data_IF_783164576677
#
_entry.id   IF_783164576677
#
_cell.length_a   1.000
_cell.length_b   1.000
_cell.length_c   1.000
_cell.angle_alpha   90.00
_cell.angle_beta   90.00
_cell.angle_gamma   90.00
#
_symmetry.space_group_name_H-M   'P 1'
#
loop_
_entity.id
_entity.type
_entity.pdbx_description
1 polymer ?
#
# COMPACT_ATOMS: atom_id res chain seq x y z
N UNK A 1 18.24 16.94 -13.74
CA UNK A 1 16.80 16.87 -12.59
C UNK A 1 16.24 15.74 -12.42
N UNK A 2 15.66 14.33 -13.33
CA UNK A 2 15.04 13.26 -12.73
C UNK A 2 16.30 12.68 -11.70
N UNK A 3 17.53 12.44 -12.33
CA UNK A 3 18.31 11.78 -11.17
C UNK A 3 18.66 11.91 -10.12
N UNK A 4 18.73 13.39 -10.08
CA UNK A 4 18.82 13.78 -8.94
C UNK A 4 17.60 14.09 -7.36
N UNK A 5 16.50 14.14 -8.40
CA UNK A 5 15.62 13.70 -7.35
C UNK A 5 15.27 12.36 -6.71
N UNK A 6 16.20 11.20 -7.58
CA UNK A 6 16.06 9.88 -7.45
C UNK A 6 17.14 9.40 -6.58
N UNK A 7 18.35 10.00 -6.43
CA UNK A 7 19.59 10.17 -5.16
C UNK A 7 18.64 10.64 -4.57
N UNK A 8 18.23 11.96 -4.36
CA UNK A 8 17.36 12.36 -2.66
C UNK A 8 16.31 11.60 -2.43
N UNK A 9 16.07 11.29 -3.19
CA UNK A 9 14.58 9.67 -2.49
C UNK A 9 15.63 8.73 -2.32
N UNK A 10 15.98 8.43 -2.39
CA UNK A 10 17.36 6.74 -2.28
C UNK A 10 18.61 7.42 -0.57
N UNK A 11 18.78 8.36 -0.98
CA UNK A 11 18.99 9.00 0.74
C UNK A 11 18.12 9.32 1.76
N UNK A 12 17.16 9.60 1.52
CA UNK A 12 16.40 9.59 2.48
C UNK A 12 15.34 8.27 2.89
N UNK A 13 15.41 7.52 2.08
CA UNK A 13 14.54 5.98 2.41
C UNK A 13 15.88 5.31 3.12
N UNK A 14 15.15 4.22 4.16
CA UNK A 14 16.23 3.44 4.78
C UNK A 14 16.78 2.44 3.72
N UNK A 15 18.41 2.15 3.86
CA UNK A 15 18.96 1.17 3.10
C UNK A 15 18.93 -0.57 3.69
N UNK A 16 17.64 -0.61 2.84
CA UNK A 16 17.26 -1.68 2.66
C UNK A 16 16.57 -2.67 2.01
N UNK A 17 16.09 -4.08 2.47
CA UNK A 17 15.52 -4.50 0.98
C UNK A 17 14.00 -4.12 1.01
N UNK A 18 13.24 -4.19 -0.09
CA UNK A 18 12.03 -3.10 -0.36
C UNK A 18 11.34 -4.52 -1.08
N UNK A 19 9.73 -4.79 -0.65
CA UNK A 19 9.11 -5.71 -1.24
C UNK A 19 7.91 -3.98 -2.40
N UNK A 20 7.56 -4.40 -3.71
CA UNK A 20 6.54 -3.95 -4.49
C UNK A 20 5.87 -5.00 -4.50
N UNK A 21 4.44 -4.18 -3.83
CA UNK A 21 2.93 -4.64 -4.02
C UNK A 21 2.35 -3.76 -4.69
N UNK A 22 1.53 -4.71 -5.67
CA UNK A 22 -0.23 -3.82 -5.85
C UNK A 22 -1.09 -4.59 -5.26
N UNK A 23 -2.23 -3.58 -5.30
CA UNK A 23 -3.57 -4.11 -5.30
C UNK A 23 -4.65 -3.33 -5.72
N UNK A 24 -5.46 -4.27 -6.21
CA UNK A 24 -6.16 -4.01 -7.46
C UNK A 24 -7.76 -4.08 -7.13
N UNK A 25 -8.60 -3.28 -7.55
CA UNK A 25 -9.54 -3.13 -6.86
C UNK A 25 -10.75 -4.30 -8.59
N UNK A 26 -11.51 -5.14 -8.07
CA UNK A 26 -12.29 -5.53 -9.18
C UNK A 26 -12.80 -4.45 -10.03
N UNK A 27 -13.20 -4.85 -11.07
CA UNK A 27 -13.95 -4.18 -11.95
C UNK A 27 -15.64 -3.98 -11.70
N UNK A 28 -16.26 -4.45 -10.79
CA UNK A 28 -17.21 -4.45 -10.35
C UNK A 28 -17.71 -3.17 -9.49
N UNK A 29 -16.21 -2.53 -8.85
CA UNK A 29 -16.06 -1.77 -7.78
C UNK A 29 -15.15 -0.71 -8.35
N UNK A 30 -15.35 -0.56 -9.99
CA UNK A 30 -15.01 0.68 -10.70
C UNK A 30 -15.83 1.85 -10.35
N UNK A 31 -16.92 1.36 -10.93
CA UNK A 31 -18.48 2.53 -11.11
C UNK A 31 -18.31 3.63 -10.01
N UNK A 32 -18.25 2.51 -8.55
CA UNK A 32 -18.58 3.56 -7.34
C UNK A 32 -17.53 4.19 -7.35
N UNK A 33 -15.68 3.53 -7.09
CA UNK A 33 -14.30 4.74 -7.38
C UNK A 33 -14.92 5.96 -8.18
N UNK A 34 -15.51 5.79 -9.33
CA UNK A 34 -15.02 6.77 -10.64
C UNK A 34 -16.79 7.99 -10.45
N UNK A 35 -17.27 7.49 -9.59
CA UNK A 35 -18.33 8.26 -9.20
C UNK A 35 -18.26 9.03 -7.80
N UNK A 36 -17.62 8.60 -6.83
CA UNK A 36 -17.03 8.76 -5.62
C UNK A 36 -15.78 8.72 -5.27
N UNK A 37 -15.47 10.18 -6.28
CA UNK A 37 -13.77 10.24 -6.56
C UNK A 37 -12.89 10.73 -4.90
N UNK A 38 -13.37 10.58 -4.12
CA UNK A 38 -13.46 11.38 -2.72
C UNK A 38 -12.83 10.10 -1.89
N UNK A 39 -13.32 8.76 -2.15
CA UNK A 39 -13.02 7.58 -1.70
C UNK A 39 -11.81 7.07 -1.99
N UNK A 40 -11.13 7.58 -3.56
CA UNK A 40 -9.93 7.23 -3.71
C UNK A 40 -8.68 7.06 -2.73
N UNK A 41 -8.88 8.22 -1.78
CA UNK A 41 -7.94 8.23 -0.98
C UNK A 41 -7.55 7.34 0.46
N UNK A 42 -9.34 6.78 0.73
CA UNK A 42 -9.41 5.63 1.42
C UNK A 42 -8.57 4.13 0.87
N UNK A 43 -8.59 3.70 -0.03
CA UNK A 43 -7.96 2.71 -0.71
C UNK A 43 -6.18 2.58 -0.09
N UNK A 44 -5.57 3.86 -0.54
CA UNK A 44 -4.16 3.92 0.03
C UNK A 44 -4.08 3.49 1.46
N UNK A 45 -4.87 4.53 2.17
CA UNK A 45 -4.98 4.68 3.46
C UNK A 45 -5.03 2.91 3.88
N UNK A 46 -5.88 2.00 3.78
CA UNK A 46 -6.44 0.76 3.99
C UNK A 46 -5.02 -0.04 3.54
N UNK A 47 -4.43 0.46 2.55
CA UNK A 47 -2.92 -0.73 1.88
C UNK A 47 -2.41 -0.55 2.98
N UNK A 48 -1.55 0.74 3.43
CA UNK A 48 -0.84 1.26 4.38
C UNK A 48 -1.25 0.43 5.69
N UNK A 49 -2.58 0.88 6.37
CA UNK A 49 -2.56 -0.16 7.41
C UNK A 49 -3.01 -1.04 7.51
N UNK A 50 -3.20 -1.97 6.42
CA UNK A 50 -3.24 -3.51 6.14
C UNK A 50 -1.38 -3.99 6.35
N UNK A 51 -0.59 -3.42 6.02
CA UNK A 51 1.26 -3.49 6.42
C UNK A 51 1.44 -3.12 7.38
N UNK A 52 1.04 -1.95 8.01
CA UNK A 52 1.42 -1.45 9.31
C UNK A 52 0.72 -2.73 10.71
N UNK A 53 -0.48 -3.07 10.08
CA UNK A 53 -0.50 -3.95 10.83
C UNK A 53 -0.11 -5.45 10.83
N UNK A 54 0.56 -5.69 10.03
CA UNK A 54 0.71 -6.79 9.43
C UNK A 54 2.50 -7.09 10.16
N UNK A 55 3.03 -5.60 10.48
CA UNK A 55 4.43 -5.26 11.03
C UNK A 55 3.99 -5.30 12.57
N UNK A 56 3.08 -4.94 12.73
CA UNK A 56 2.57 -4.60 14.43
C UNK A 56 2.12 -6.05 15.21
N UNK A 57 1.67 -6.97 14.16
CA UNK A 57 1.39 -8.24 14.85
C UNK A 57 2.65 -9.28 15.01
N UNK A 58 3.81 -8.43 14.32
CA UNK A 58 5.12 -9.09 14.69
C UNK A 58 6.10 -8.35 15.34
N UNK A 59 5.54 -7.41 15.49
CA UNK A 59 6.21 -6.40 16.95
C UNK A 59 7.13 -5.35 15.97
N UNK A 60 7.14 -5.42 15.06
CA UNK A 60 7.85 -4.23 13.89
C UNK A 60 7.24 -3.43 13.18
N UNK A 61 7.69 -2.26 13.61
CA UNK A 61 7.08 -1.05 12.80
C UNK A 61 7.90 -0.76 11.47
N UNK A 62 7.15 -0.95 10.18
CA UNK A 62 7.73 -1.36 8.58
C UNK A 62 7.47 0.21 8.17
N UNK A 63 8.54 0.62 7.31
CA UNK A 63 8.51 1.56 6.13
C UNK A 63 7.56 1.83 4.81
N UNK A 64 6.76 2.61 4.77
CA UNK A 64 5.78 1.97 3.52
C UNK A 64 5.29 3.16 2.53
N UNK A 65 5.46 2.95 1.23
CA UNK A 65 5.37 4.16 0.30
C UNK A 65 3.98 4.01 -0.62
N UNK A 66 3.15 4.46 -0.71
CA UNK A 66 2.03 4.20 -1.18
C UNK A 66 1.86 4.94 -2.20
N UNK A 67 0.84 4.91 -3.34
CA UNK A 67 0.63 5.58 -4.33
C UNK A 67 -0.73 5.46 -5.12
N UNK A 68 -1.96 5.77 -5.50
CA UNK A 68 -2.91 5.57 -6.33
C UNK A 68 -2.31 5.39 -7.69
N UNK A 69 -3.24 4.81 -8.70
CA UNK A 69 -2.91 4.96 -9.89
C UNK A 69 -4.53 4.92 -10.67
N UNK A 70 -5.16 5.68 -11.07
CA UNK A 70 -6.63 5.83 -11.38
C UNK A 70 -6.54 4.91 -12.95
N UNK A 71 -5.43 5.57 -13.70
CA UNK A 71 -5.67 4.65 -15.12
C UNK A 71 -4.54 3.24 -15.33
N UNK A 72 -5.37 2.72 -15.89
CA UNK A 72 -4.24 1.52 -16.28
C UNK A 72 -3.53 1.87 -18.04
N UNK A 73 -2.79 1.09 -18.60
CA UNK A 73 -1.69 1.39 -19.69
C UNK A 73 -2.46 1.38 -20.82
N UNK A 74 -3.72 0.85 -21.13
CA UNK A 74 -4.36 1.46 -22.12
C UNK A 74 -5.57 2.88 -21.57
N UNK A 75 -4.90 3.96 -20.59
CA UNK A 75 -5.92 4.64 -20.51
C UNK A 75 -7.24 4.73 -20.05
N UNK A 76 -7.64 2.87 -19.96
CA UNK A 76 -9.22 2.70 -18.82
C UNK A 76 -8.86 3.09 -17.83
N UNK A 77 -9.97 3.23 -17.24
CA UNK A 77 -10.04 3.75 -15.90
C UNK A 77 -10.15 2.20 -14.86
N UNK A 78 -8.75 2.07 -14.36
CA UNK A 78 -8.39 0.78 -13.27
C UNK A 78 -7.39 1.39 -11.99
N UNK A 79 -8.53 1.71 -10.96
CA UNK A 79 -7.60 2.14 -9.55
C UNK A 79 -7.11 1.17 -8.92
N UNK A 80 -5.92 1.18 -8.92
CA UNK A 80 -5.06 0.72 -8.36
C UNK A 80 -4.04 1.09 -7.15
N UNK A 81 -3.50 0.41 -6.40
CA UNK A 81 -2.58 0.90 -5.58
C UNK A 81 -1.41 0.22 -5.30
N UNK A 82 -0.31 1.33 -5.99
CA UNK A 82 0.91 0.75 -5.67
C UNK A 82 1.62 0.78 -4.18
N UNK A 83 2.37 -0.04 -4.12
CA UNK A 83 2.89 -0.10 -2.22
C UNK A 83 4.19 -0.63 -2.48
N UNK A 84 5.23 0.31 -1.71
CA UNK A 84 6.34 -0.27 -1.69
C UNK A 84 6.90 -0.34 0.17
N UNK A 85 6.79 -1.86 0.45
CA UNK A 85 7.71 -1.78 2.05
C UNK A 85 8.72 -2.20 2.28
N UNK A 86 9.08 -1.74 3.33
CA UNK A 86 10.50 -2.61 4.03
C UNK A 86 10.15 -4.01 3.76
N UNK A 87 11.11 -4.57 3.79
CA UNK A 87 11.41 -6.38 4.09
C UNK A 87 11.93 -6.29 5.55
N UNK A 88 11.82 -5.87 6.25
CA UNK A 88 11.97 -5.68 7.81
C UNK A 88 11.51 -4.19 8.31
N UNK A 89 11.87 -3.60 10.02
CA UNK A 89 11.65 -2.98 10.43
C UNK A 89 12.44 -3.02 11.71
N UNK A 90 11.82 -1.95 12.78
CA UNK A 90 12.83 -1.52 14.05
C UNK A 90 11.52 -2.29 15.12
N UNK A 91 12.24 -2.71 16.12
CA UNK A 91 10.85 -3.58 17.22
C UNK A 91 11.25 -2.31 18.24
N UNK A 92 10.27 -2.60 19.35
CA UNK A 92 10.04 -1.48 20.52
C UNK A 92 11.80 -1.01 20.86
N UNK A 93 12.26 -1.81 20.89
CA UNK A 93 13.98 -1.82 21.40
C UNK A 93 15.03 -0.61 20.18
N UNK A 94 14.26 -0.73 19.45
CA UNK A 94 15.31 -0.35 18.25
C UNK A 94 15.51 -1.08 17.51
N UNK A 95 15.81 -2.48 17.70
CA UNK A 95 16.63 -2.86 16.81
C UNK A 95 16.27 -3.49 15.48
N UNK A 96 16.49 -3.58 14.22
CA UNK A 96 16.38 -3.65 12.93
C UNK A 96 16.00 -5.26 13.11
N UNK A 97 14.58 -5.48 12.68
CA UNK A 97 14.01 -7.20 12.60
C UNK A 97 14.06 -7.46 11.03
N UNK A 98 14.24 -8.22 9.78
CA UNK A 98 13.84 -8.59 9.03
C UNK A 98 12.56 -9.23 9.13
N UNK A 99 11.48 -9.42 7.69
CA UNK A 99 10.50 -9.70 7.63
C UNK A 99 10.55 -10.58 6.30
N UNK A 100 9.14 -10.97 5.96
CA UNK A 100 8.27 -10.90 4.71
C UNK A 100 6.74 -11.24 5.10
N UNK A 101 6.33 -10.93 3.82
CA UNK A 101 5.00 -10.62 3.31
C UNK A 101 4.75 -12.01 2.33
N UNK A 102 3.53 -12.50 2.30
CA UNK A 102 2.68 -13.08 1.84
C UNK A 102 1.53 -12.37 0.96
N UNK A 103 2.12 -12.33 -0.51
CA UNK A 103 1.63 -11.15 -0.94
C UNK A 103 -0.14 -11.01 -1.42
N UNK A 104 -0.67 -12.35 -1.31
CA UNK A 104 -1.65 -12.99 -1.47
C UNK A 104 -2.95 -12.95 -0.08
N UNK A 105 -1.65 -12.86 0.97
CA UNK A 105 -2.55 -12.69 2.17
C UNK A 105 -2.74 -11.24 2.21
N UNK A 106 -2.10 -10.49 2.36
CA UNK A 106 -2.08 -9.06 2.12
C UNK A 106 -3.08 -8.29 1.25
N UNK A 107 -3.37 -8.63 0.36
CA UNK A 107 -4.73 -8.92 -1.00
C UNK A 107 -5.69 -9.46 -0.29
N UNK A 108 -5.58 -9.92 -0.15
CA UNK A 108 -6.87 -10.50 0.31
C UNK A 108 -7.55 -9.61 1.58
N UNK A 109 -7.04 -9.43 2.22
CA UNK A 109 -7.21 -8.37 4.11
C UNK A 109 -7.29 -7.23 3.55
N UNK A 110 -6.72 -6.57 2.38
CA UNK A 110 -6.82 -5.30 1.69
C UNK A 110 -8.39 -5.18 1.08
N UNK A 111 -9.05 -6.14 0.52
CA UNK A 111 -9.78 -5.99 -0.06
C UNK A 111 -11.23 -6.95 1.26
N UNK A 112 -10.51 -7.22 2.06
CA UNK A 112 -12.06 -7.37 3.31
C UNK A 112 -11.81 -5.60 3.54
N UNK A 113 -10.81 -4.95 4.30
CA UNK A 113 -10.59 -3.93 4.43
C UNK A 113 -11.61 -2.91 3.50
N UNK A 114 -11.76 -2.72 2.24
CA UNK A 114 -12.05 -1.81 1.17
C UNK A 114 -13.69 -2.54 1.71
N UNK A 115 -14.11 -3.46 1.51
CA UNK A 115 -15.60 -4.08 1.74
C UNK A 115 -16.42 -3.54 3.03
N UNK A 116 -15.43 -3.04 4.00
CA UNK A 116 -16.08 -2.91 5.35
C UNK A 116 -15.89 -1.58 5.65
N UNK A 117 -15.30 -0.67 5.31
CA UNK A 117 -15.25 0.60 4.49
C UNK A 117 -16.30 1.16 3.81
N UNK A 118 -16.74 0.33 2.63
CA UNK A 118 -17.61 0.74 1.81
C UNK A 118 -19.16 0.41 2.28
N UNK A 119 -19.26 -0.72 3.57
CA UNK A 119 -20.27 -0.88 3.95
C UNK A 119 -20.56 0.02 5.80
N UNK A 120 -19.59 0.77 5.37
CA UNK A 120 -19.71 2.04 6.41
C UNK A 120 -20.09 3.38 6.19
N UNK A 121 -20.16 3.33 4.65
CA UNK A 121 -20.46 4.60 4.02
C UNK A 121 -22.31 4.67 3.83
N UNK A 122 -22.67 3.45 4.36
CA UNK A 122 -24.47 3.51 4.53
C UNK A 122 -24.77 3.28 5.88
#
# INVERSE_FOLDING_TARGET
ATDQWIANQQHRLPECTWQHLVFTLPDTLWPLFFHNRHWLDALCRLAVDNLLYAGRRRGVEVGVFCAIHTYGRRLNWHPHIHVSVTLGGIDDAGVWKDLSFHPSALRRRWMWNVRQYLLSQW
#
